data_IF_944199270358
#
_entry.id   IF_944199270358
#
_cell.length_a   1.000
_cell.length_b   1.000
_cell.length_c   1.000
_cell.angle_alpha   90.00
_cell.angle_beta   90.00
_cell.angle_gamma   90.00
#
_symmetry.space_group_name_H-M   'P 1'
#
loop_
_entity.id
_entity.type
_entity.pdbx_description
1 polymer ?
#
# COMPACT_ATOMS: atom_id res chain seq x y z
N UNK A 1 -1.53 36.42 18.99
CA UNK A 1 -1.45 35.71 17.68
C UNK A 1 -1.26 34.34 17.54
N UNK A 2 -0.64 33.47 18.38
CA UNK A 2 -0.13 32.17 18.68
C UNK A 2 -1.20 31.20 19.04
N UNK A 3 -1.93 31.78 19.99
CA UNK A 3 -3.13 30.96 20.70
C UNK A 3 -4.27 30.11 19.36
N UNK A 4 -5.01 31.10 18.11
CA UNK A 4 -5.49 30.64 17.26
C UNK A 4 -5.11 29.34 16.31
N UNK A 5 -3.38 29.61 16.05
CA UNK A 5 -3.29 28.61 15.96
C UNK A 5 -2.83 26.84 16.09
N UNK A 6 -3.15 26.64 17.59
CA UNK A 6 -3.09 25.94 18.55
C UNK A 6 -4.74 25.45 18.27
N UNK A 7 -5.38 26.15 18.47
CA UNK A 7 -6.83 25.85 18.47
C UNK A 7 -7.41 25.19 17.50
N UNK A 8 -6.85 25.49 16.25
CA UNK A 8 -7.31 25.14 14.92
C UNK A 8 -6.52 23.68 14.28
N UNK A 9 -5.37 23.41 15.15
CA UNK A 9 -4.63 22.05 14.62
C UNK A 9 -5.54 21.00 15.43
N UNK A 10 -5.56 21.54 17.18
CA UNK A 10 -6.34 20.67 17.72
C UNK A 10 -7.89 20.10 17.56
N UNK A 11 -8.52 21.12 16.93
CA UNK A 11 -9.70 20.72 16.51
C UNK A 11 -10.14 20.42 14.97
N UNK A 12 -8.79 20.16 14.28
CA UNK A 12 -8.41 18.75 13.35
C UNK A 12 -7.91 17.67 13.78
N UNK A 13 -7.32 17.56 14.79
CA UNK A 13 -7.20 15.82 15.53
C UNK A 13 -8.51 15.79 16.06
N UNK A 14 -9.53 15.87 16.52
CA UNK A 14 -10.07 15.39 17.22
C UNK A 14 -11.17 15.09 16.15
N UNK A 15 -11.60 15.94 14.91
CA UNK A 15 -12.32 15.82 13.82
C UNK A 15 -11.98 14.55 13.02
N UNK A 16 -10.60 14.57 12.44
CA UNK A 16 -9.72 13.00 12.14
C UNK A 16 -9.92 11.98 13.42
N UNK A 17 -9.35 11.78 14.35
CA UNK A 17 -9.85 10.56 15.51
C UNK A 17 -11.18 10.34 15.72
N UNK A 18 -12.16 11.44 15.48
CA UNK A 18 -13.77 11.09 15.73
C UNK A 18 -14.45 9.77 14.54
N UNK A 19 -13.52 10.47 13.42
CA UNK A 19 -13.85 9.75 12.02
C UNK A 19 -13.59 8.63 11.77
N UNK A 20 -11.71 8.26 11.87
CA UNK A 20 -11.32 7.18 12.42
C UNK A 20 -11.93 6.48 13.42
N UNK A 21 -12.55 7.10 14.49
CA UNK A 21 -13.13 5.99 15.40
C UNK A 21 -14.67 5.45 14.80
N UNK A 22 -15.49 6.50 13.92
CA UNK A 22 -16.85 5.65 13.25
C UNK A 22 -16.40 4.96 11.98
N UNK A 23 -15.24 4.76 11.98
CA UNK A 23 -14.99 4.14 10.90
C UNK A 23 -14.10 2.81 10.94
N UNK A 24 -13.79 2.65 12.49
CA UNK A 24 -13.05 1.70 13.18
C UNK A 24 -14.33 0.30 13.61
N UNK A 25 -16.15 0.91 14.28
CA UNK A 25 -16.72 0.23 15.12
C UNK A 25 -16.98 -0.55 13.77
N UNK A 26 -17.03 -0.92 12.45
CA UNK A 26 -17.31 -1.11 11.62
C UNK A 26 -15.93 -2.76 11.94
N UNK A 27 -14.89 -2.83 12.09
CA UNK A 27 -13.92 -3.44 12.25
C UNK A 27 -14.70 -4.92 13.14
N UNK A 28 -15.30 -5.00 13.77
CA UNK A 28 -15.83 -6.09 14.18
C UNK A 28 -16.63 -7.05 13.42
N UNK A 29 -16.50 -6.82 12.50
CA UNK A 29 -17.13 -7.64 11.98
C UNK A 29 -16.52 -8.61 10.70
N UNK A 30 -15.54 -9.57 11.07
CA UNK A 30 -15.29 -10.95 10.55
C UNK A 30 -14.19 -10.91 9.57
N UNK A 31 -13.96 -10.22 8.68
CA UNK A 31 -12.97 -10.23 7.69
C UNK A 31 -11.47 -10.38 7.95
N UNK A 32 -10.68 -11.02 7.35
CA UNK A 32 -9.60 -11.76 7.86
C UNK A 32 -8.41 -10.82 6.78
N UNK A 33 -8.97 -10.06 6.02
CA UNK A 33 -8.45 -9.44 4.63
C UNK A 33 -7.83 -8.21 5.41
N UNK A 34 -6.20 -7.65 4.85
CA UNK A 34 -5.94 -6.52 5.43
C UNK A 34 -6.55 -5.31 4.21
N UNK A 35 -6.90 -5.65 3.35
CA UNK A 35 -7.24 -5.07 2.33
C UNK A 35 -8.48 -4.39 2.71
N UNK A 36 -9.61 -4.97 3.13
CA UNK A 36 -11.10 -4.79 3.10
C UNK A 36 -11.41 -3.89 4.44
N UNK A 37 -10.06 -4.28 5.46
CA UNK A 37 -10.05 -3.27 6.96
C UNK A 37 -9.46 -2.56 6.21
N UNK A 38 -9.01 -1.61 5.05
CA UNK A 38 -8.78 0.17 4.41
C UNK A 38 -9.64 0.28 3.79
N UNK A 39 -10.88 0.08 3.43
CA UNK A 39 -11.87 0.36 2.64
C UNK A 39 -12.97 1.81 3.80
N UNK A 40 -13.02 1.81 5.43
CA UNK A 40 -13.17 2.64 5.72
C UNK A 40 -12.69 3.63 5.64
N UNK A 41 -10.88 3.82 5.52
CA UNK A 41 -10.20 5.25 5.28
C UNK A 41 -10.45 5.95 3.83
N UNK A 42 -11.19 5.02 2.45
CA UNK A 42 -11.59 5.45 1.51
C UNK A 42 -13.03 6.31 1.34
N UNK A 43 -14.00 5.45 2.50
CA UNK A 43 -15.45 5.74 2.38
C UNK A 43 -15.51 7.87 2.39
N UNK A 44 -14.49 8.53 3.54
CA UNK A 44 -14.37 10.09 3.20
C UNK A 44 -14.30 10.74 2.08
N UNK A 45 -13.06 9.96 1.36
CA UNK A 45 -12.98 10.32 -0.13
C UNK A 45 -14.30 10.10 -1.35
N UNK A 46 -14.88 8.78 -0.95
CA UNK A 46 -16.00 8.82 -1.78
C UNK A 46 -16.83 9.26 -1.65
N UNK A 47 -17.43 9.31 -0.17
CA UNK A 47 -18.79 10.65 0.05
C UNK A 47 -18.60 12.02 -0.39
N UNK A 48 -17.16 12.09 -0.47
CA UNK A 48 -16.82 13.33 -1.13
C UNK A 48 -17.30 13.47 -2.87
N UNK A 49 -17.03 12.62 -3.44
CA UNK A 49 -16.85 12.21 -5.03
C UNK A 49 -18.48 11.39 -5.11
N UNK A 50 -19.20 11.53 -4.57
CA UNK A 50 -20.67 10.92 -4.31
C UNK A 50 -21.80 11.11 -6.01
N UNK A 51 -21.95 10.37 -6.63
CA UNK A 51 -22.62 10.29 -8.44
C UNK A 51 -21.45 10.95 -9.62
N UNK A 52 -20.37 11.31 -8.71
CA UNK A 52 -19.21 10.98 -9.68
C UNK A 52 -18.56 10.12 -10.69
N UNK A 53 -18.08 10.03 -11.74
CA UNK A 53 -17.89 8.65 -12.48
C UNK A 53 -16.47 8.32 -11.55
N UNK A 54 -16.16 7.26 -11.55
CA UNK A 54 -14.73 6.87 -10.67
C UNK A 54 -13.68 7.21 -11.70
N UNK A 55 -12.83 7.68 -11.29
CA UNK A 55 -11.33 7.96 -11.58
C UNK A 55 -10.34 7.73 -10.48
N UNK A 56 -9.76 6.92 -10.88
CA UNK A 56 -9.07 6.31 -9.95
C UNK A 56 -7.62 6.87 -9.69
N UNK A 57 -7.11 7.64 -10.55
CA UNK A 57 -5.93 8.59 -10.16
C UNK A 57 -6.43 9.77 -9.29
N UNK A 58 -7.67 10.91 -9.52
CA UNK A 58 -8.25 11.59 -8.62
C UNK A 58 -8.10 11.27 -6.72
N UNK A 59 -8.93 9.61 -7.03
CA UNK A 59 -8.85 9.18 -5.28
C UNK A 59 -7.49 8.90 -4.79
N UNK A 60 -6.73 8.56 -5.93
CA UNK A 60 -5.34 8.31 -4.85
C UNK A 60 -4.67 9.51 -5.10
N UNK A 61 -4.66 10.59 -5.66
CA UNK A 61 -4.56 12.12 -5.31
C UNK A 61 -4.94 12.60 -4.34
N UNK A 62 -6.67 12.35 -3.97
CA UNK A 62 -6.98 12.59 -2.57
C UNK A 62 -6.45 11.64 -1.71
N UNK A 63 -6.01 10.48 -1.46
CA UNK A 63 -5.47 9.71 -0.05
C UNK A 63 -3.82 9.75 -0.10
N UNK A 64 -3.36 10.40 -1.18
CA UNK A 64 -2.10 11.05 -1.13
C UNK A 64 -2.27 12.10 -0.28
N UNK A 65 -3.04 13.20 -0.11
CA UNK A 65 -3.23 14.35 -0.20
C UNK A 65 -3.92 14.73 1.36
N UNK A 66 -4.71 13.22 1.43
CA UNK A 66 -5.25 13.33 3.31
C UNK A 66 -4.25 12.29 4.24
N UNK A 67 -4.02 11.53 3.62
CA UNK A 67 -3.22 10.76 4.17
C UNK A 67 -1.74 10.03 4.14
N UNK A 68 -1.41 11.11 3.41
CA UNK A 68 0.32 11.12 2.89
C UNK A 68 0.79 9.45 2.14
N UNK A 69 -0.15 8.28 2.61
CA UNK A 69 0.37 7.35 1.95
C UNK A 69 0.86 7.54 0.38
N UNK A 70 1.76 6.59 -0.25
CA UNK A 70 2.25 6.31 -1.58
C UNK A 70 1.35 5.75 -2.20
N UNK A 71 0.09 5.88 -2.30
CA UNK A 71 -1.33 5.67 -3.33
C UNK A 71 -1.64 5.35 -4.97
N UNK A 72 -1.24 4.64 -5.10
CA UNK A 72 -0.99 5.16 -6.75
C UNK A 72 -2.68 4.55 -7.36
N UNK A 73 -2.62 4.61 -8.56
CA UNK A 73 -3.84 4.24 -9.43
C UNK A 73 -3.93 2.68 -9.64
N UNK A 74 -3.22 1.88 -9.46
CA UNK A 74 -2.89 0.62 -9.98
C UNK A 74 -3.40 0.28 -7.92
N UNK A 75 -2.89 0.58 -7.03
CA UNK A 75 -3.62 0.40 -5.50
C UNK A 75 -5.34 0.91 -5.53
N UNK A 76 -5.53 1.66 -6.09
CA UNK A 76 -7.22 2.02 -6.00
C UNK A 76 -7.66 1.13 -7.00
N UNK A 77 -7.33 0.41 -8.01
CA UNK A 77 -8.00 -0.75 -9.11
C UNK A 77 -8.23 -1.79 -7.86
N UNK A 78 -7.04 -1.97 -7.22
CA UNK A 78 -7.37 -3.73 -6.36
C UNK A 78 -8.76 -3.38 -5.38
N UNK A 79 -9.04 -2.22 -4.74
CA UNK A 79 -9.60 -1.77 -4.08
C UNK A 79 -11.46 -1.78 -4.92
N UNK A 80 -11.53 -1.36 -6.00
CA UNK A 80 -12.23 -1.45 -7.24
C UNK A 80 -13.78 -2.24 -6.77
N UNK A 81 -13.50 -3.52 -6.87
CA UNK A 81 -14.37 -4.83 -6.52
C UNK A 81 -14.46 -4.73 -5.08
N UNK A 82 -14.03 -4.62 -4.58
CA UNK A 82 -14.30 -4.43 -2.45
C UNK A 82 -15.11 -3.64 -2.46
N UNK A 83 -14.76 -2.08 -3.11
CA UNK A 83 -15.91 -1.06 -2.93
C UNK A 83 -17.03 -0.94 -3.89
N UNK A 84 -17.10 -1.88 -4.89
CA UNK A 84 -18.62 -2.99 -5.51
C UNK A 84 -19.51 -3.39 -4.39
N UNK A 85 -18.51 -4.30 -3.77
CA UNK A 85 -19.45 -5.38 -2.68
C UNK A 85 -19.82 -4.37 -1.52
N UNK A 86 -19.05 -3.41 -1.19
CA UNK A 86 -19.87 -2.89 -0.04
C UNK A 86 -20.52 -1.28 0.06
N UNK A 87 -21.01 -1.65 -1.84
CA UNK A 87 -21.87 -0.38 -2.47
C UNK A 87 -21.32 0.62 -2.51
N UNK A 88 -20.04 1.08 -2.51
CA UNK A 88 -19.80 2.57 -2.36
C UNK A 88 -19.06 2.79 -4.14
N UNK A 89 -19.28 1.89 -5.04
CA UNK A 89 -19.27 1.82 -6.26
C UNK A 89 -20.20 1.09 -6.66
N UNK A 90 -21.44 1.74 -8.19
CA UNK A 90 -22.27 1.06 -8.78
C UNK A 90 -21.96 0.99 -10.19
N UNK A 91 -21.57 -0.27 -10.77
CA UNK A 91 -21.53 -0.89 -12.38
C UNK A 91 -22.90 0.15 -12.91
N UNK A 92 -22.55 1.31 -14.03
CA UNK A 92 -23.78 1.51 -14.74
C UNK A 92 -23.80 0.73 -16.39
N UNK A 93 -22.63 0.25 -16.41
CA UNK A 93 -22.61 -0.48 -17.38
C UNK A 93 -21.56 -1.66 -17.73
N UNK A 94 -22.11 -2.86 -17.49
CA UNK A 94 -21.05 -4.08 -17.50
C UNK A 94 -20.47 -4.42 -18.60
N UNK A 95 -21.02 -3.98 -19.55
CA UNK A 95 -19.93 -4.26 -20.76
C UNK A 95 -18.81 -3.14 -20.82
N UNK A 96 -18.84 -2.26 -20.48
CA UNK A 96 -17.61 -1.18 -20.42
C UNK A 96 -16.69 -0.76 -18.91
N UNK A 97 -16.99 -1.45 -17.74
CA UNK A 97 -16.54 -1.22 -16.65
C UNK A 97 -16.55 0.43 -16.39
N UNK A 98 -17.82 0.94 -16.43
CA UNK A 98 -17.60 2.24 -16.17
C UNK A 98 -18.56 2.12 -14.63
N UNK A 99 -17.85 2.98 -13.63
CA UNK A 99 -18.25 2.23 -12.04
C UNK A 99 -18.54 4.14 -11.76
N UNK A 100 -19.52 4.54 -11.08
CA UNK A 100 -19.73 5.60 -10.40
C UNK A 100 -19.83 5.16 -9.09
N UNK A 101 -19.34 6.75 -8.34
CA UNK A 101 -19.56 6.70 -6.92
C UNK A 101 -20.82 7.07 -6.35
N UNK A 102 -21.38 5.63 -5.81
CA UNK A 102 -22.43 5.19 -5.87
C UNK A 102 -22.82 7.01 -4.72
N UNK A 103 -23.94 7.41 -5.12
CA UNK A 103 -24.50 8.37 -3.64
C UNK A 103 -25.54 7.30 -2.51
N UNK A 104 -24.39 6.66 -1.92
CA UNK A 104 -25.50 6.53 -0.44
C UNK A 104 -26.05 7.82 -0.41
N UNK A 105 -27.01 8.06 -0.54
CA UNK A 105 -28.37 9.19 0.01
C UNK A 105 -27.69 8.05 1.87
N UNK A 106 -27.06 9.54 1.99
CA UNK A 106 -27.02 8.92 3.74
C UNK A 106 -26.93 7.48 3.67
N UNK A 107 -26.06 6.95 3.46
CA UNK A 107 -25.56 5.62 4.00
C UNK A 107 -26.08 5.72 5.58
N UNK A 108 -27.31 5.42 6.30
CA UNK A 108 -27.98 6.61 7.22
C UNK A 108 -26.61 6.62 8.46
N UNK A 109 -26.10 7.48 8.63
CA UNK A 109 -25.27 7.96 9.72
C UNK A 109 -26.11 7.51 10.98
N UNK A 110 -27.34 7.10 10.58
CA UNK A 110 -27.94 6.39 11.69
C UNK A 110 -27.99 5.18 12.17
N UNK A 111 -27.35 4.15 11.27
CA UNK A 111 -27.22 2.66 11.75
C UNK A 111 -25.68 2.88 12.36
N UNK A 112 -25.02 3.83 11.52
CA UNK A 112 -23.61 4.03 12.13
C UNK A 112 -23.12 5.19 12.93
N UNK A 113 -23.80 6.12 12.81
CA UNK A 113 -23.49 7.50 13.86
C UNK A 113 -24.88 7.18 15.12
N UNK A 114 -25.50 6.57 15.14
CA UNK A 114 -26.22 6.41 16.42
C UNK A 114 -25.12 5.80 17.47
N UNK A 115 -24.21 4.34 16.83
CA UNK A 115 -22.92 4.15 17.48
C UNK A 115 -21.92 5.01 17.59
N UNK A 116 -21.78 5.69 16.96
CA UNK A 116 -20.44 7.01 16.63
C UNK A 116 -21.04 7.94 18.06
N UNK A 117 -21.95 8.40 17.67
CA UNK A 117 -22.55 9.74 18.74
C UNK A 117 -22.82 9.19 19.98
N UNK A 118 -22.98 7.61 19.91
CA UNK A 118 -23.06 7.01 21.44
C UNK A 118 -21.96 6.62 21.98
N UNK A 119 -21.31 6.04 21.35
CA UNK A 119 -19.44 5.85 21.84
C UNK A 119 -18.65 7.62 22.11
N UNK A 120 -18.78 8.39 21.43
CA UNK A 120 -17.94 9.68 21.79
C UNK A 120 -19.02 10.72 22.90
N UNK A 121 -20.21 10.37 22.98
CA UNK A 121 -21.09 10.87 23.75
C UNK A 121 -20.47 10.02 25.43
N UNK A 122 -20.50 8.62 25.13
CA UNK A 122 -19.55 7.45 26.34
C UNK A 122 -18.80 8.37 26.77
N UNK A 123 -17.83 8.62 25.34
CA UNK A 123 -16.51 8.51 25.88
C UNK A 123 -15.86 10.18 26.39
N UNK A 124 -16.51 11.41 26.04
CA UNK A 124 -16.75 12.18 26.95
C UNK A 124 -17.72 12.33 28.49
N UNK A 125 -18.84 11.27 28.84
CA UNK A 125 -18.60 10.39 30.07
C UNK A 125 -17.82 10.44 30.69
N UNK A 126 -17.21 9.38 29.83
CA UNK A 126 -15.85 8.87 30.95
C UNK A 126 -15.02 9.57 30.94
N UNK A 127 -14.97 10.94 30.24
CA UNK A 127 -13.64 12.18 30.63
C UNK A 127 -14.33 12.89 31.85
N UNK A 128 -15.40 13.24 31.68
CA UNK A 128 -16.75 13.71 32.91
C UNK A 128 -15.91 12.98 34.26
N UNK A 129 -16.19 11.69 34.14
CA UNK A 129 -15.87 10.95 35.23
C UNK A 129 -14.25 10.62 35.67
N UNK A 130 -13.90 10.96 34.61
CA UNK A 130 -12.07 11.04 34.88
C UNK A 130 -11.61 12.07 35.64
N UNK A 131 -12.11 13.27 35.22
CA UNK A 131 -11.94 14.62 36.10
C UNK A 131 -12.49 14.17 37.31
N UNK A 132 -13.55 13.99 37.53
CA UNK A 132 -13.85 14.08 38.82
C UNK A 132 -13.37 13.01 40.03
N UNK A 133 -12.74 12.18 38.88
CA UNK A 133 -12.28 11.05 39.99
C UNK A 133 -10.92 11.96 40.14
N UNK A 134 -10.45 12.66 39.33
CA UNK A 134 -9.30 13.42 39.55
C UNK A 134 -9.28 14.18 40.91
N UNK A 135 -10.11 14.72 40.29
CA UNK A 135 -10.67 15.86 41.73
C UNK A 135 -11.12 15.43 43.07
N UNK A 136 -10.97 14.42 43.11
CA UNK A 136 -11.54 13.73 43.88
C UNK A 136 -10.39 13.10 45.26
N UNK A 137 -9.30 12.37 44.12
CA UNK A 137 -7.69 11.84 44.59
C UNK A 137 -6.98 12.79 44.84
N UNK A 138 -7.10 13.78 44.51
CA UNK A 138 -5.91 15.41 45.06
C UNK A 138 -6.16 16.76 44.95
N UNK A 139 -7.35 17.02 45.68
CA UNK A 139 -7.56 18.57 46.06
C UNK A 139 -6.73 19.82 45.38
N UNK A 140 -5.29 18.82 46.47
CA UNK A 140 -4.36 19.80 46.28
C UNK A 140 -3.58 20.02 44.62
N UNK A 141 -4.09 19.44 43.54
CA UNK A 141 -3.58 19.42 42.40
C UNK A 141 -4.71 19.22 41.36
N UNK A 142 -5.57 19.88 41.87
CA UNK A 142 -6.84 20.25 40.93
C UNK A 142 -6.49 21.48 40.37
N UNK A 143 -5.70 20.47 38.87
CA UNK A 143 -5.44 21.70 37.89
C UNK A 143 -6.76 21.97 36.66
N UNK A 144 -7.10 23.10 36.42
CA UNK A 144 -8.58 24.00 36.14
C UNK A 144 -8.31 23.39 34.65
N UNK A 145 -8.57 22.08 34.17
CA UNK A 145 -8.76 21.56 33.08
C UNK A 145 -9.95 21.38 32.96
N UNK A 146 -10.08 21.29 31.42
CA UNK A 146 -11.36 21.28 30.31
C UNK A 146 -11.80 19.85 30.33
N UNK A 147 -12.90 19.32 30.22
CA UNK A 147 -13.32 17.73 29.88
C UNK A 147 -12.84 17.33 28.73
N UNK A 148 -12.51 18.30 27.74
CA UNK A 148 -12.01 17.90 26.30
C UNK A 148 -10.36 17.53 26.65
N UNK A 149 -9.38 18.39 27.60
CA UNK A 149 -8.33 18.01 27.82
C UNK A 149 -7.92 16.98 28.88
N UNK A 150 -9.02 16.14 30.10
CA UNK A 150 -9.20 14.98 30.32
C UNK A 150 -8.74 13.79 29.21
N UNK A 151 -10.02 14.39 28.15
CA UNK A 151 -9.70 13.29 27.48
C UNK A 151 -8.82 13.10 26.45
N UNK A 152 -8.05 14.15 25.84
CA UNK A 152 -6.78 14.17 25.19
C UNK A 152 -5.66 13.39 25.90
N UNK A 153 -5.58 14.00 26.95
CA UNK A 153 -4.48 13.26 27.74
C UNK A 153 -4.70 11.68 27.90
N UNK A 154 -6.27 11.10 28.46
CA UNK A 154 -6.81 9.32 28.24
C UNK A 154 -6.17 9.10 27.02
N UNK A 155 -6.29 9.18 25.89
CA UNK A 155 -6.60 8.83 24.51
C UNK A 155 -4.74 8.86 24.50
N UNK A 156 -4.25 9.80 24.17
CA UNK A 156 -2.69 9.68 24.94
C UNK A 156 -2.45 8.92 25.52
N UNK A 157 -2.61 8.41 26.56
CA UNK A 157 -2.24 7.47 27.43
C UNK A 157 -2.58 6.17 27.12
N UNK A 158 -3.75 6.10 26.93
CA UNK A 158 -4.59 4.63 26.39
C UNK A 158 -3.38 4.36 24.67
N UNK A 159 -3.10 5.39 23.97
CA UNK A 159 -2.10 5.12 22.85
C UNK A 159 -0.63 4.69 23.71
N UNK A 160 -0.31 5.58 24.37
CA UNK A 160 0.89 5.42 25.01
C UNK A 160 1.47 3.77 25.58
N UNK A 161 0.62 3.31 26.67
CA UNK A 161 0.66 2.37 27.61
C UNK A 161 0.61 1.00 26.82
N UNK A 162 -0.05 1.64 25.68
CA UNK A 162 0.04 -0.40 24.86
C UNK A 162 1.10 -0.52 23.39
N UNK A 163 1.42 1.11 23.40
CA UNK A 163 2.59 1.31 22.21
C UNK A 163 3.97 0.43 23.48
N UNK A 164 3.95 0.65 24.54
CA UNK A 164 4.68 -0.22 25.58
C UNK A 164 4.67 -1.85 26.81
N UNK A 165 3.82 -2.50 25.26
CA UNK A 165 3.91 -3.75 25.32
C UNK A 165 5.07 -4.36 24.74
N UNK A 166 5.85 -5.06 25.44
CA UNK A 166 7.33 -5.86 25.63
C UNK A 166 7.77 -6.01 24.67
N UNK A 167 6.90 -5.77 23.14
CA UNK A 167 7.58 -6.22 22.10
C UNK A 167 8.05 -4.92 21.08
N UNK A 168 7.80 -3.83 21.19
CA UNK A 168 8.01 -2.82 20.64
C UNK A 168 8.85 -1.96 20.96
N UNK A 169 9.66 -1.83 22.07
CA UNK A 169 10.90 -1.00 22.81
C UNK A 169 12.15 -1.05 22.19
N UNK A 170 12.32 -0.41 20.97
CA UNK A 170 14.17 0.03 20.68
C UNK A 170 14.38 0.51 21.46
N UNK A 171 15.44 0.24 22.37
CA UNK A 171 16.51 1.29 23.48
C UNK A 171 17.60 1.68 22.55
N UNK A 172 17.88 2.67 22.51
CA UNK A 172 19.13 2.86 21.98
C UNK A 172 19.69 3.20 23.04
N UNK A 173 21.02 2.79 23.40
CA UNK A 173 22.11 2.81 23.88
C UNK A 173 23.29 3.94 23.53
N UNK A 174 23.21 4.89 24.85
CA UNK A 174 24.21 5.92 23.84
C UNK A 174 25.16 5.83 25.20
N UNK A 175 26.27 6.19 24.96
CA UNK A 175 27.59 6.24 26.01
C UNK A 175 27.95 7.41 26.33
N UNK A 176 27.28 7.83 27.35
CA UNK A 176 27.67 9.35 27.90
C UNK A 176 28.86 9.46 28.99
N UNK A 177 29.73 10.93 28.56
CA UNK A 177 30.58 10.83 30.31
C UNK A 177 29.88 11.59 31.02
N UNK A 178 29.57 11.25 32.51
CA UNK A 178 29.74 12.02 33.20
C UNK A 178 30.71 12.71 33.67
N UNK A 179 30.16 14.13 34.42
CA UNK A 179 30.93 15.16 34.92
C UNK A 179 32.16 14.49 35.76
N UNK A 180 32.39 13.06 36.36
CA UNK A 180 33.47 12.85 36.64
C UNK A 180 34.38 12.33 35.74
N UNK A 181 34.38 12.32 34.32
CA UNK A 181 34.64 11.62 32.99
C UNK A 181 34.87 9.86 33.00
N UNK A 182 33.36 9.46 34.01
CA UNK A 182 33.34 8.41 33.85
C UNK A 182 32.65 8.10 32.84
N UNK A 183 33.06 6.67 31.65
CA UNK A 183 31.40 6.40 30.91
C UNK A 183 30.64 5.68 31.53
N UNK A 184 29.25 6.15 31.13
CA UNK A 184 27.98 5.61 31.63
C UNK A 184 27.33 5.37 30.84
N UNK A 185 26.88 4.00 30.22
CA UNK A 185 26.11 3.65 29.33
C UNK A 185 24.64 4.26 29.77
N UNK A 186 23.96 5.28 29.34
CA UNK A 186 22.56 5.74 29.35
C UNK A 186 22.19 5.31 28.06
N UNK A 187 20.81 4.48 29.21
CA UNK A 187 19.64 3.80 28.06
C UNK A 187 19.02 4.98 27.71
N UNK A 188 18.50 5.71 26.44
CA UNK A 188 18.03 6.72 25.81
C UNK A 188 16.53 5.95 25.61
N UNK A 189 15.24 6.13 26.59
CA UNK A 189 13.92 5.67 25.87
C UNK A 189 13.49 7.38 25.13
N UNK A 190 13.02 6.69 23.94
CA UNK A 190 12.28 7.82 23.39
C UNK A 190 11.44 8.47 23.98
N UNK A 191 11.34 9.75 24.25
CA UNK A 191 10.28 10.69 24.78
C UNK A 191 8.71 10.21 23.81
N UNK A 192 8.17 9.21 23.72
CA UNK A 192 7.01 9.04 22.65
C UNK A 192 5.62 10.17 22.88
N UNK A 193 5.75 10.47 24.43
CA UNK A 193 4.46 10.63 24.64
C UNK A 193 4.82 12.29 25.02
N UNK A 194 3.90 13.20 25.49
CA UNK A 194 4.26 14.77 26.23
C UNK A 194 3.45 14.78 27.31
N UNK A 195 2.94 13.94 27.81
CA UNK A 195 2.28 13.22 29.08
C UNK A 195 3.17 13.44 30.16
N UNK A 196 2.87 14.17 31.44
CA UNK A 196 3.88 14.87 32.65
C UNK A 196 3.42 13.43 33.59
N UNK A 197 4.59 12.82 34.14
CA UNK A 197 4.72 11.65 35.40
C UNK A 197 2.89 11.84 35.91
N UNK A 198 2.55 12.61 37.04
CA UNK A 198 1.33 13.13 37.29
C UNK A 198 0.35 12.89 36.51
N UNK A 199 0.16 13.34 34.90
CA UNK A 199 -0.58 12.78 34.10
C UNK A 199 -0.91 10.98 33.91
N UNK A 200 0.39 10.71 33.59
CA UNK A 200 0.47 9.13 33.54
C UNK A 200 0.33 8.63 35.16
N UNK A 201 0.38 8.71 35.75
CA UNK A 201 -0.36 8.28 37.24
C UNK A 201 -2.21 8.65 37.16
N UNK A 202 -2.28 9.20 36.93
CA UNK A 202 -3.61 10.01 37.28
C UNK A 202 -4.98 8.55 36.17
N UNK A 203 -4.20 9.13 34.95
CA UNK A 203 -4.87 7.90 33.46
C UNK A 203 -4.51 6.26 34.34
N UNK A 204 -3.29 5.61 34.83
CA UNK A 204 -3.33 4.40 35.26
C UNK A 204 -4.28 4.49 36.48
N UNK A 205 -4.63 4.98 37.38
CA UNK A 205 -5.16 4.95 38.77
C UNK A 205 -6.66 4.86 38.54
N UNK A 206 -6.76 5.91 37.23
CA UNK A 206 -8.28 5.78 36.70
C UNK A 206 -8.83 4.51 36.50
N UNK A 207 -7.69 4.47 35.12
CA UNK A 207 -8.27 3.19 34.48
C UNK A 207 -7.95 1.80 35.49
N UNK A 208 -7.52 1.90 36.36
CA UNK A 208 -7.37 0.32 36.94
C UNK A 208 -8.84 1.12 38.15
N UNK A 209 -9.27 1.56 38.20
CA UNK A 209 -10.73 2.36 39.54
C UNK A 209 -11.70 1.60 37.92
N UNK A 210 -11.39 2.42 37.22
CA UNK A 210 -13.04 2.25 36.26
C UNK A 210 -13.21 0.70 35.71
N UNK A 211 -11.82 0.07 35.76
CA UNK A 211 -11.79 -1.85 35.44
C UNK A 211 -12.47 -2.43 36.42
N UNK A 212 -12.49 -1.81 37.60
CA UNK A 212 -13.06 -2.70 38.77
C UNK A 212 -14.24 -2.13 39.36
N UNK A 213 -14.46 -0.65 39.02
CA UNK A 213 -15.75 -0.10 39.27
C UNK A 213 -17.23 -0.47 37.99
N UNK A 214 -16.60 -0.13 37.00
CA UNK A 214 -17.61 -0.59 35.54
C UNK A 214 -16.80 -1.41 34.45
N UNK A 215 -17.06 -2.59 34.71
CA UNK A 215 -16.15 -3.30 33.46
C UNK A 215 -16.82 -2.93 32.35
N UNK A 216 -18.12 -1.91 31.77
CA UNK A 216 -18.64 -1.89 30.98
C UNK A 216 -17.71 -0.17 30.27
N UNK A 217 -16.93 0.22 31.12
CA UNK A 217 -16.20 1.81 30.72
C UNK A 217 -14.91 0.74 30.31
N UNK A 218 -14.24 -0.05 31.03
CA UNK A 218 -13.32 -0.96 30.67
C UNK A 218 -12.83 -1.64 29.20
N UNK A 219 -14.07 -2.23 28.57
CA UNK A 219 -14.46 -2.26 27.65
C UNK A 219 -14.42 -1.09 26.07
N UNK A 220 -14.99 0.11 26.39
CA UNK A 220 -14.88 1.43 26.15
C UNK A 220 -13.37 1.68 26.01
N UNK A 221 -12.78 1.65 27.23
CA UNK A 221 -11.25 1.99 26.96
C UNK A 221 -10.60 1.12 26.55
N UNK A 222 -10.78 -0.43 26.29
CA UNK A 222 -10.16 -1.31 25.73
C UNK A 222 -9.59 -1.01 24.04
N UNK A 223 -11.01 -0.54 23.76
CA UNK A 223 -11.67 -0.83 22.52
C UNK A 223 -10.76 0.73 21.40
N UNK A 224 -10.82 1.92 22.61
CA UNK A 224 -10.13 3.19 22.40
C UNK A 224 -8.61 2.96 22.56
N UNK A 225 -7.84 1.76 22.91
CA UNK A 225 -6.41 1.40 23.48
C UNK A 225 -6.49 0.96 21.96
N UNK A 226 -7.09 -0.48 21.40
CA UNK A 226 -7.18 -1.05 20.35
C UNK A 226 -7.21 -0.16 18.82
N UNK A 227 -8.06 0.87 19.03
CA UNK A 227 -8.02 1.63 17.97
C UNK A 227 -6.39 2.33 17.66
N UNK A 228 -5.65 3.16 18.47
CA UNK A 228 -4.33 3.39 18.84
C UNK A 228 -3.97 2.82 17.88
N UNK A 229 -3.77 1.36 18.20
CA UNK A 229 -2.56 0.07 17.20
C UNK A 229 -3.17 0.39 15.70
N UNK A 230 -4.06 0.81 15.16
CA UNK A 230 -4.57 0.70 14.09
C UNK A 230 -4.44 2.09 13.71
N UNK A 231 -4.30 3.26 14.40
CA UNK A 231 -3.52 4.62 13.88
C UNK A 231 -2.26 4.26 14.23
N UNK A 232 -1.33 3.61 14.68
CA UNK A 232 -0.14 3.19 15.01
C UNK A 232 0.29 2.57 13.69
N UNK A 233 -0.45 1.67 13.01
CA UNK A 233 0.17 0.78 11.99
C UNK A 233 -0.62 1.92 10.46
N UNK A 234 -1.14 2.56 10.67
CA UNK A 234 -1.45 3.29 9.51
C UNK A 234 -0.03 4.70 9.69
N UNK A 235 0.86 5.11 10.83
CA UNK A 235 1.96 5.41 11.23
C UNK A 235 2.88 4.74 10.64
N UNK A 236 2.87 3.06 10.92
CA UNK A 236 3.85 2.51 10.09
C UNK A 236 3.91 2.47 8.71
N UNK A 237 2.66 2.80 8.05
CA UNK A 237 2.45 2.82 7.09
C UNK A 237 3.11 4.08 6.33
N UNK A 238 3.36 5.11 7.16
CA UNK A 238 4.14 6.94 6.78
C UNK A 238 5.52 6.42 7.29
N UNK A 239 5.60 6.15 8.11
CA UNK A 239 7.63 5.99 8.30
C UNK A 239 7.49 4.63 8.56
N UNK A 240 7.63 3.47 7.61
CA UNK A 240 8.40 2.15 8.46
C UNK A 240 9.48 1.75 9.33
N UNK A 241 9.04 1.41 10.54
CA UNK A 241 9.95 1.53 12.04
C UNK A 241 11.32 0.50 11.61
N UNK A 242 11.05 -0.72 10.82
CA UNK A 242 11.53 -1.54 10.89
C UNK A 242 12.36 -1.42 9.32
N UNK A 243 13.74 -1.75 9.94
CA UNK A 243 15.02 -1.59 8.98
C UNK A 243 14.56 -2.81 7.93
N UNK A 244 14.38 -2.22 6.27
CA UNK A 244 13.93 -3.16 5.35
C UNK A 244 14.74 -4.32 4.88
N UNK A 245 14.52 -4.96 5.40
CA UNK A 245 15.19 -6.35 5.22
C UNK A 245 15.37 -6.45 3.54
N UNK A 246 17.16 -6.11 3.32
CA UNK A 246 17.01 -6.46 1.22
C UNK A 246 16.57 -7.23 0.82
N UNK A 247 15.71 -7.03 0.28
CA UNK A 247 15.33 -8.20 -0.78
C UNK A 247 16.19 -8.68 -2.01
N UNK A 248 16.58 -10.03 -2.39
CA UNK A 248 17.08 -10.35 -3.34
C UNK A 248 15.99 -10.85 -4.48
N UNK A 249 15.23 -10.43 -4.49
CA UNK A 249 14.06 -10.22 -5.57
C UNK A 249 14.65 -9.62 -6.96
N UNK A 250 14.39 -10.71 -8.01
CA UNK A 250 15.06 -9.42 -9.47
C UNK A 250 13.30 -9.55 -9.85
N UNK A 251 13.15 -8.80 -10.87
CA UNK A 251 11.97 -8.02 -11.12
C UNK A 251 12.36 -7.41 -12.30
N UNK A 252 12.10 -8.77 -13.68
CA UNK A 252 11.94 -8.35 -15.15
C UNK A 252 10.67 -7.50 -15.26
N UNK A 253 10.61 -6.47 -16.17
CA UNK A 253 9.94 -5.91 -16.82
C UNK A 253 9.31 -6.24 -18.18
N UNK A 254 7.83 -6.46 -18.40
CA UNK A 254 7.30 -6.72 -19.59
C UNK A 254 7.32 -5.46 -20.69
N UNK A 255 7.29 -5.53 -21.53
CA UNK A 255 7.54 -4.20 -22.45
C UNK A 255 6.69 -3.42 -22.43
N UNK A 256 5.07 -3.18 -22.19
CA UNK A 256 4.42 -2.56 -22.36
C UNK A 256 4.44 -1.72 -20.43
N UNK A 257 5.29 -2.03 -19.48
CA UNK A 257 5.77 -1.86 -18.17
C UNK A 257 6.90 -0.41 -18.42
N UNK A 258 7.95 -1.45 -19.13
CA UNK A 258 9.03 -1.13 -19.53
C UNK A 258 9.28 0.65 -20.25
N UNK A 259 7.53 0.36 -21.28
CA UNK A 259 7.20 1.60 -22.08
C UNK A 259 6.74 3.09 -21.31
N UNK A 260 5.85 2.08 -20.21
CA UNK A 260 5.42 3.38 -19.31
C UNK A 260 6.53 3.86 -18.47
N UNK A 261 7.61 3.33 -17.96
CA UNK A 261 8.63 4.06 -16.75
C UNK A 261 9.09 4.74 -17.72
N UNK A 262 9.67 4.59 -19.38
CA UNK A 262 10.83 5.41 -20.30
C UNK A 262 9.65 6.67 -20.76
N UNK A 263 7.98 6.40 -19.95
CA UNK A 263 7.26 8.15 -20.33
C UNK A 263 6.96 8.05 -21.98
N UNK A 264 6.95 7.04 -22.94
CA UNK A 264 6.63 6.74 -23.85
C UNK A 264 5.02 6.92 -24.52
N UNK A 265 4.84 5.91 -23.19
CA UNK A 265 3.52 5.71 -22.97
C UNK A 265 2.29 7.43 -22.30
N UNK A 266 3.40 8.21 -22.18
CA UNK A 266 2.57 9.77 -21.31
C UNK A 266 2.77 9.85 -19.83
N UNK A 267 2.94 11.14 -19.51
CA UNK A 267 3.45 12.00 -18.05
C UNK A 267 2.21 10.79 -16.61
N UNK A 268 1.56 10.26 -17.16
CA UNK A 268 0.47 10.15 -16.21
C UNK A 268 1.01 8.05 -15.95
N UNK A 269 1.26 7.48 -16.83
CA UNK A 269 1.53 6.30 -16.98
C UNK A 269 2.88 6.30 -16.35
N UNK A 270 4.18 7.25 -16.71
CA UNK A 270 4.88 7.04 -15.99
C UNK A 270 5.00 7.35 -14.29
N UNK A 271 3.81 8.42 -13.92
CA UNK A 271 3.91 8.66 -12.98
C UNK A 271 3.40 7.45 -12.08
N UNK A 272 2.52 6.99 -12.39
CA UNK A 272 2.47 5.73 -12.07
C UNK A 272 3.14 4.56 -11.30
N UNK A 273 4.18 4.42 -12.22
CA UNK A 273 4.85 3.21 -12.71
C UNK A 273 6.18 3.29 -11.69
N UNK A 274 6.45 4.52 -12.13
CA UNK A 274 7.88 5.54 -11.51
C UNK A 274 8.44 5.08 -9.93
N UNK A 275 7.47 5.78 -9.02
CA UNK A 275 7.22 5.44 -7.81
C UNK A 275 7.76 4.13 -7.25
N UNK A 276 6.89 3.32 -8.04
CA UNK A 276 7.29 1.34 -7.52
C UNK A 276 8.58 1.19 -8.18
N UNK A 277 8.89 1.33 -9.04
CA UNK A 277 10.16 1.04 -9.40
C UNK A 277 11.21 1.76 -8.57
N UNK A 278 11.46 2.71 -8.16
CA UNK A 278 12.16 3.70 -6.97
C UNK A 278 11.82 2.85 -5.99
N UNK A 279 11.23 2.79 -5.66
CA UNK A 279 10.42 1.77 -4.40
C UNK A 279 11.72 0.13 -4.22
N UNK A 280 11.34 -0.50 -5.30
CA UNK A 280 11.71 -1.68 -5.13
C UNK A 280 13.88 -1.28 -5.58
N UNK A 281 14.01 -0.32 -5.98
CA UNK A 281 15.58 -0.05 -5.63
C UNK A 281 15.91 0.04 -4.09
N UNK A 282 15.04 0.81 -3.84
CA UNK A 282 15.02 1.38 -2.29
C UNK A 282 15.04 -0.31 -1.47
N UNK A 283 14.61 -1.06 -1.73
CA UNK A 283 14.66 -2.00 -0.41
C UNK A 283 15.05 -3.43 -1.35
N UNK A 284 16.34 -2.63 -2.03
CA UNK A 284 17.21 -3.58 -2.85
C UNK A 284 17.09 -4.55 -3.81
N UNK A 285 15.37 -4.72 -4.25
CA UNK A 285 15.30 -5.27 -5.39
C UNK A 285 16.43 -5.14 -6.80
N UNK A 286 16.22 -5.79 -7.22
CA UNK A 286 16.66 -5.58 -9.34
C UNK A 286 15.99 -5.74 -9.76
N UNK A 287 15.77 -3.94 -10.79
CA UNK A 287 14.79 -4.45 -11.78
C UNK A 287 15.65 -4.66 -12.70
N UNK A 288 15.50 -5.28 -13.91
CA UNK A 288 15.93 -6.21 -15.25
C UNK A 288 14.85 -5.54 -16.22
N UNK A 289 15.36 -6.18 -17.58
CA UNK A 289 14.39 -6.23 -18.74
C UNK A 289 15.55 -7.45 -19.63
N UNK A 290 14.24 -8.28 -20.31
CA UNK A 290 15.17 -9.13 -20.75
C UNK A 290 15.35 -8.28 -22.44
N UNK A 291 16.37 -8.79 -23.14
CA UNK A 291 16.59 -8.37 -24.77
C UNK A 291 15.18 -8.74 -25.37
N UNK A 292 14.79 -9.81 -25.44
CA UNK A 292 13.26 -10.21 -26.09
C UNK A 292 12.50 -8.93 -26.25
N UNK A 293 12.14 -8.56 -24.52
CA UNK A 293 11.11 -7.46 -25.03
C UNK A 293 11.87 -6.03 -24.93
N UNK A 294 13.30 -6.03 -25.16
CA UNK A 294 13.74 -4.72 -26.00
C UNK A 294 13.07 -4.80 -27.31
N UNK A 295 13.77 -5.55 -28.09
CA UNK A 295 13.27 -5.89 -29.53
C UNK A 295 11.66 -6.12 -29.65
N UNK A 296 10.81 -6.14 -29.06
CA UNK A 296 9.09 -5.99 -28.61
C UNK A 296 8.98 -4.49 -28.87
N UNK A 297 9.66 -3.61 -27.75
CA UNK A 297 9.51 -2.31 -27.68
C UNK A 297 9.61 -1.65 -29.00
N UNK A 298 10.89 -2.15 -29.74
CA UNK A 298 11.32 -1.17 -31.18
C UNK A 298 10.43 -1.31 -32.16
N UNK A 299 10.22 -2.50 -31.81
CA UNK A 299 9.00 -3.02 -33.05
C UNK A 299 7.69 -2.39 -32.69
N UNK A 300 7.01 -2.29 -31.80
CA UNK A 300 6.19 -1.18 -31.42
C UNK A 300 6.17 -0.19 -31.21
N UNK A 301 7.39 0.45 -31.02
CA UNK A 301 7.25 2.09 -31.61
C UNK A 301 7.73 2.38 -32.49
N UNK A 302 7.82 1.54 -33.63
CA UNK A 302 8.63 1.75 -35.11
C UNK A 302 7.27 1.47 -35.62
N UNK A 303 6.46 1.06 -35.13
CA UNK A 303 5.04 0.30 -35.85
C UNK A 303 4.20 1.55 -35.60
N UNK A 304 4.04 2.41 -34.35
CA UNK A 304 3.57 3.76 -33.76
C UNK A 304 3.85 4.44 -34.92
N UNK A 305 5.36 4.69 -35.15
CA UNK A 305 5.75 6.25 -35.48
C UNK A 305 5.61 5.80 -37.46
N UNK A 306 5.58 4.23 -37.83
CA UNK A 306 5.64 4.41 -39.20
C UNK A 306 4.03 3.93 -39.86
N UNK A 307 2.97 3.97 -39.18
CA UNK A 307 1.63 4.08 -39.08
C UNK A 307 0.96 5.87 -39.31
N UNK A 308 0.55 5.66 -40.24
CA UNK A 308 -0.52 6.90 -40.39
C UNK A 308 -1.69 7.41 -39.54
N UNK A 309 -2.53 6.27 -39.15
CA UNK A 309 -3.34 6.39 -38.07
C UNK A 309 -3.08 4.97 -36.83
N UNK A 310 -1.80 5.41 -36.14
CA UNK A 310 -1.29 4.30 -35.21
C UNK A 310 -2.71 4.74 -33.92
N UNK A 311 -2.49 3.17 -33.12
CA UNK A 311 -3.35 3.00 -32.04
C UNK A 311 -2.46 2.43 -31.15
N UNK A 312 -3.14 2.65 -30.07
CA UNK A 312 -2.47 2.11 -28.59
C UNK A 312 -1.98 3.63 -27.75
N UNK A 313 -1.81 2.96 -26.66
CA UNK A 313 -0.80 4.03 -25.56
C UNK A 313 -0.06 5.17 -25.91
N UNK A 314 1.52 4.95 -26.37
CA UNK A 314 2.28 5.69 -27.17
C UNK A 314 1.49 6.63 -27.90
N UNK A 315 0.72 6.00 -29.28
CA UNK A 315 -0.21 7.14 -30.04
C UNK A 315 -1.18 8.06 -29.77
N UNK A 316 -1.55 7.73 -28.33
CA UNK A 316 -2.94 8.43 -27.75
C UNK A 316 -1.37 9.71 -27.03
N UNK A 317 -0.66 9.12 -26.45
CA UNK A 317 0.19 10.17 -25.63
C UNK A 317 0.90 11.40 -26.88
N UNK A 318 1.64 10.67 -27.76
CA UNK A 318 1.58 11.57 -29.15
C UNK A 318 0.54 12.76 -28.98
N UNK A 319 -0.42 12.01 -29.56
CA UNK A 319 -2.01 13.01 -29.65
C UNK A 319 -2.15 14.12 -28.98
N UNK A 320 -1.94 13.56 -28.13
CA UNK A 320 -2.32 14.88 -27.01
C UNK A 320 -1.24 15.81 -26.21
N UNK A 321 0.15 15.20 -27.24
CA UNK A 321 1.16 15.93 -26.69
C UNK A 321 2.00 15.96 -25.44
N UNK A 322 1.57 14.97 -25.03
CA UNK A 322 2.00 14.27 -23.42
C UNK A 322 3.26 14.06 -24.14
N UNK A 323 3.81 13.64 -24.91
CA UNK A 323 4.90 13.18 -25.58
C UNK A 323 5.91 13.47 -27.12
N UNK A 324 6.73 13.82 -26.98
CA UNK A 324 7.24 14.60 -28.60
C UNK A 324 7.87 13.40 -29.50
N UNK A 325 7.23 13.23 -30.50
CA UNK A 325 7.10 12.20 -31.98
C UNK A 325 8.92 11.85 -31.98
N UNK A 326 9.48 12.97 -32.21
CA UNK A 326 11.11 12.79 -31.55
C UNK A 326 11.77 12.23 -30.81
N UNK A 327 11.37 12.19 -29.50
CA UNK A 327 11.68 11.36 -28.49
C UNK A 327 11.54 10.22 -28.41
N UNK A 328 9.83 9.73 -28.71
CA UNK A 328 9.89 8.38 -29.01
C UNK A 328 10.53 7.66 -30.55
N UNK A 329 10.68 8.74 -31.53
CA UNK A 329 11.95 7.99 -32.24
C UNK A 329 13.65 7.30 -31.54
N UNK A 330 13.77 8.38 -30.94
CA UNK A 330 14.84 7.78 -30.71
C UNK A 330 14.92 6.80 -29.27
N UNK A 331 13.55 6.74 -28.37
CA UNK A 331 13.74 5.85 -27.78
C UNK A 331 13.43 3.96 -28.73
N UNK A 332 13.17 4.34 -29.59
CA UNK A 332 12.62 3.12 -30.32
C UNK A 332 13.96 3.03 -31.08
N UNK A 333 15.19 3.90 -31.38
CA UNK A 333 16.62 3.27 -31.89
C UNK A 333 17.08 2.59 -31.02
N UNK A 334 17.23 3.09 -29.67
CA UNK A 334 18.04 2.22 -28.59
C UNK A 334 17.42 2.87 -27.15
N UNK A 335 16.01 1.78 -26.81
CA UNK A 335 15.66 1.72 -25.43
C UNK A 335 16.41 1.50 -24.35
N UNK A 336 17.49 0.65 -24.98
CA UNK A 336 18.41 0.03 -24.07
C UNK A 336 19.04 1.18 -23.31
N UNK A 337 19.34 2.16 -23.81
CA UNK A 337 20.43 3.11 -23.29
C UNK A 337 19.66 4.02 -22.37
N UNK A 338 18.18 4.75 -22.90
CA UNK A 338 17.53 4.89 -21.57
C UNK A 338 17.16 4.23 -20.85
N UNK A 339 16.74 2.94 -20.48
CA UNK A 339 16.66 1.75 -19.71
C UNK A 339 17.46 2.44 -18.41
N UNK A 340 18.58 2.00 -19.22
CA UNK A 340 19.86 1.78 -17.93
C UNK A 340 20.11 3.54 -17.58
N UNK A 341 20.28 4.38 -18.02
CA UNK A 341 20.18 5.75 -17.49
C UNK A 341 19.08 5.72 -16.13
N UNK A 342 17.81 5.09 -16.28
CA UNK A 342 16.90 4.96 -15.20
C UNK A 342 16.71 4.05 -14.64
N UNK A 343 18.30 3.19 -14.43
CA UNK A 343 19.32 2.10 -13.75
C UNK A 343 17.61 0.95 -13.62
N UNK A 344 17.53 0.45 -14.90
CA UNK A 344 17.05 -1.09 -15.29
C UNK A 344 18.11 -1.60 -16.49
N UNK A 345 18.88 -2.28 -16.13
CA UNK A 345 19.62 -3.09 -17.14
C UNK A 345 19.20 -4.31 -17.62
N UNK A 346 19.35 -3.76 -18.83
CA UNK A 346 19.54 -5.19 -19.88
C UNK A 346 19.91 -6.76 -19.39
N UNK A 347 19.15 -8.21 -19.62
CA UNK A 347 19.63 -9.07 -19.81
C UNK A 347 19.38 -9.78 -21.30
N UNK A 348 20.52 -10.57 -21.70
CA UNK A 348 20.41 -11.17 -22.88
C UNK A 348 20.56 -12.51 -22.33
N UNK A 349 19.22 -13.65 -23.00
CA UNK A 349 19.48 -14.90 -22.66
C UNK A 349 19.05 -15.18 -23.78
N UNK A 350 18.86 -16.50 -23.81
CA UNK A 350 18.61 -17.25 -25.13
C UNK A 350 18.17 -19.25 -24.24
N UNK A 351 17.08 -19.38 -25.07
CA UNK A 351 16.19 -20.80 -24.53
C UNK A 351 17.71 -22.35 -23.88
N UNK A 352 19.17 -22.08 -24.83
CA UNK A 352 19.91 -22.57 -24.66
C UNK A 352 21.37 -22.30 -23.95
N UNK A 353 21.43 -21.39 -23.56
CA UNK A 353 23.01 -20.73 -23.04
C UNK A 353 22.87 -21.49 -21.50
N UNK A 354 21.98 -21.58 -20.81
CA UNK A 354 22.00 -22.73 -19.64
C UNK A 354 21.07 -23.39 -19.51
N UNK A 355 22.06 -25.18 -19.95
CA UNK A 355 21.89 -26.14 -20.16
C UNK A 355 21.32 -26.67 -18.65
N UNK A 356 22.10 -26.42 -17.63
CA UNK A 356 21.92 -26.86 -16.54
C UNK A 356 20.34 -26.52 -15.80
N UNK A 357 19.75 -25.31 -16.20
CA UNK A 357 18.03 -24.63 -16.10
C UNK A 357 17.19 -24.84 -16.67
N UNK A 358 17.37 -25.65 -18.02
CA UNK A 358 16.81 -26.43 -18.42
C UNK A 358 15.83 -28.05 -17.70
N UNK A 359 16.63 -28.35 -16.64
CA UNK A 359 16.11 -29.47 -15.76
C UNK A 359 14.88 -28.68 -15.12
N UNK A 360 14.52 -27.41 -14.88
CA UNK A 360 13.63 -26.82 -13.71
C UNK A 360 12.62 -26.64 -15.09
N UNK A 361 12.51 -26.16 -16.37
CA UNK A 361 11.26 -26.02 -16.99
C UNK A 361 12.03 -26.58 -18.61
N UNK A 362 11.45 -27.60 -18.70
CA UNK A 362 11.92 -28.77 -20.33
C UNK A 362 11.13 -27.78 -21.24
N UNK A 363 12.11 -28.34 -22.68
CA UNK A 363 11.54 -28.05 -23.61
C UNK A 363 9.54 -28.06 -23.82
N UNK A 364 9.28 -29.38 -23.60
CA UNK A 364 8.02 -29.90 -23.78
C UNK A 364 7.21 -29.16 -22.49
N UNK A 365 7.45 -28.28 -21.51
CA UNK A 365 6.91 -27.55 -21.21
C UNK A 365 6.61 -26.44 -21.52
N UNK A 366 7.57 -25.65 -22.49
CA UNK A 366 8.13 -24.26 -22.81
C UNK A 366 6.68 -24.55 -24.23
N UNK A 367 6.56 -25.81 -24.57
CA UNK A 367 5.75 -26.41 -25.93
C UNK A 367 4.10 -26.27 -25.82
N UNK A 368 4.05 -26.42 -23.97
CA UNK A 368 2.55 -26.93 -23.76
C UNK A 368 2.42 -25.25 -23.18
N UNK A 369 3.36 -24.33 -22.47
CA UNK A 369 2.91 -23.06 -22.24
C UNK A 369 2.48 -21.98 -23.42
N UNK A 370 3.52 -22.47 -24.84
CA UNK A 370 3.69 -21.66 -25.89
C UNK A 370 2.06 -22.27 -26.24
N UNK A 371 1.63 -23.35 -26.47
CA UNK A 371 0.63 -23.43 -26.60
C UNK A 371 -0.88 -22.90 -26.23
N UNK A 372 -1.08 -22.73 -24.83
CA UNK A 372 -1.77 -22.59 -23.64
C UNK A 372 -2.10 -20.94 -24.02
N UNK A 373 -1.25 -19.83 -24.45
CA UNK A 373 -1.61 -18.57 -24.79
C UNK A 373 -1.96 -18.09 -26.05
N UNK A 374 -3.42 -18.93 -25.95
CA UNK A 374 -4.21 -19.07 -27.54
C UNK A 374 -4.52 -17.48 -27.73
N UNK A 375 -5.00 -16.22 -26.79
CA UNK A 375 -5.13 -14.78 -26.42
C UNK A 375 -4.37 -14.34 -27.62
N UNK A 376 -3.04 -14.22 -27.43
CA UNK A 376 -2.28 -13.52 -28.93
C UNK A 376 -2.52 -14.50 -30.31
N UNK A 377 -2.75 -13.29 -31.18
CA UNK A 377 -2.97 -13.92 -32.43
C UNK A 377 -1.51 -13.44 -32.85
N UNK A 378 -0.80 -12.33 -32.85
CA UNK A 378 0.65 -12.49 -33.34
C UNK A 378 1.68 -13.51 -32.55
N UNK A 379 1.85 -14.87 -33.62
CA UNK A 379 3.22 -15.70 -33.19
C UNK A 379 4.33 -15.36 -32.41
N UNK A 380 4.59 -14.33 -32.74
CA UNK A 380 5.62 -13.67 -32.53
C UNK A 380 5.46 -12.91 -30.98
N UNK A 381 4.26 -12.28 -30.59
CA UNK A 381 4.05 -11.86 -29.29
C UNK A 381 3.91 -13.32 -28.26
N UNK A 382 3.34 -13.85 -28.58
CA UNK A 382 3.12 -15.42 -27.59
C UNK A 382 4.60 -16.23 -27.85
N UNK A 383 5.68 -16.07 -28.66
CA UNK A 383 6.80 -16.92 -28.63
C UNK A 383 7.33 -15.95 -27.39
N UNK A 384 7.34 -14.74 -27.75
CA UNK A 384 8.35 -13.94 -26.55
C UNK A 384 7.71 -14.44 -25.06
N UNK A 385 5.89 -13.65 -24.73
CA UNK A 385 5.23 -14.27 -23.50
C UNK A 385 5.73 -15.22 -23.20
N UNK A 386 5.72 -16.38 -23.88
CA UNK A 386 5.92 -17.98 -23.60
C UNK A 386 7.15 -17.76 -23.20
N UNK A 387 8.38 -17.37 -23.45
CA UNK A 387 10.27 -17.34 -24.01
C UNK A 387 10.70 -17.05 -22.55
N UNK A 388 9.59 -14.95 -22.09
CA UNK A 388 9.84 -14.64 -20.85
C UNK A 388 9.87 -15.60 -19.69
N UNK A 389 8.36 -15.92 -19.79
CA UNK A 389 7.78 -16.72 -18.58
C UNK A 389 9.00 -18.10 -18.72
N UNK A 390 9.66 -18.51 -19.33
CA UNK A 390 10.57 -19.77 -19.25
C UNK A 390 11.33 -19.06 -18.51
N UNK A 391 11.61 -18.06 -18.78
CA UNK A 391 13.12 -17.85 -17.84
C UNK A 391 12.90 -17.51 -16.88
N UNK A 392 11.75 -17.17 -16.25
CA UNK A 392 11.48 -16.80 -15.16
C UNK A 392 11.63 -18.58 -14.14
N UNK A 393 11.10 -19.13 -15.08
CA UNK A 393 10.73 -20.49 -14.18
C UNK A 393 11.76 -21.39 -14.02
N UNK A 394 13.00 -21.15 -15.32
CA UNK A 394 14.29 -21.88 -14.96
C UNK A 394 15.21 -20.99 -14.09
N UNK A 395 14.55 -19.61 -13.68
CA UNK A 395 15.90 -19.29 -12.51
C UNK A 395 15.33 -18.86 -11.52
N UNK A 396 13.86 -19.59 -11.56
CA UNK A 396 13.23 -19.91 -10.02
C UNK A 396 13.86 -21.18 -9.21
N UNK A 397 14.35 -22.39 -10.30
CA UNK A 397 14.84 -23.49 -9.77
C UNK A 397 14.29 -24.34 -8.46
N UNK A 398 12.57 -24.12 -8.93
CA UNK A 398 11.67 -24.80 -7.94
C UNK A 398 11.48 -24.22 -6.97
N UNK A 399 11.94 -22.86 -6.86
CA UNK A 399 11.72 -22.17 -5.43
C UNK A 399 10.19 -21.53 -5.64
N UNK A 400 9.53 -22.39 -4.27
CA UNK A 400 8.03 -22.25 -4.04
C UNK A 400 7.68 -21.21 -3.06
N UNK A 401 6.99 -20.14 -2.68
CA UNK A 401 7.03 -19.27 -1.34
C UNK A 401 5.45 -18.77 -1.82
N UNK A 402 5.13 -18.32 -0.54
CA UNK A 402 3.87 -17.40 -0.16
C UNK A 402 3.96 -15.54 -0.85
N UNK A 403 5.49 -15.39 -0.32
CA UNK A 403 6.11 -14.58 -0.03
C UNK A 403 6.69 -13.77 -1.54
N UNK A 404 6.09 -12.80 -2.32
CA UNK A 404 6.61 -12.05 -3.37
C UNK A 404 8.26 -11.90 -3.29
N UNK A 405 8.84 -11.26 -2.20
CA UNK A 405 10.22 -10.74 -1.95
C UNK A 405 10.99 -11.78 -1.92
N UNK A 406 10.54 -13.07 -1.50
CA UNK A 406 11.41 -14.60 -1.15
C UNK A 406 10.96 -14.92 -3.03
N UNK A 407 10.54 -14.77 -3.47
CA UNK A 407 10.27 -15.36 -4.96
C UNK A 407 11.46 -15.52 -5.88
N UNK A 408 12.81 -14.84 -5.34
CA UNK A 408 13.93 -14.43 -5.98
C UNK A 408 13.66 -14.21 -7.85
N UNK A 409 12.76 -14.82 -8.32
CA UNK A 409 12.75 -13.73 -10.10
C UNK A 409 10.94 -14.03 -9.97
N UNK A 410 10.68 -12.73 -10.53
CA UNK A 410 9.28 -12.35 -11.49
C UNK A 410 9.59 -11.78 -12.36
N UNK A 411 9.02 -11.67 -13.52
CA UNK A 411 7.79 -10.78 -15.09
C UNK A 411 6.80 -10.41 -13.87
N UNK A 412 6.83 -8.70 -14.22
CA UNK A 412 5.98 -7.65 -13.95
C UNK A 412 4.86 -7.39 -15.28
N UNK A 413 3.99 -7.93 -15.62
CA UNK A 413 3.74 -7.20 -16.95
C UNK A 413 2.01 -6.98 -16.37
N UNK A 414 1.54 -5.81 -17.37
CA UNK A 414 0.08 -5.42 -17.63
C UNK A 414 -0.98 -6.60 -17.66
N UNK A 415 -0.70 -7.46 -18.24
CA UNK A 415 -1.32 -8.54 -19.54
C UNK A 415 -1.61 -9.57 -18.31
N UNK A 416 -3.53 -9.06 -17.79
CA UNK A 416 -3.88 -10.11 -16.37
C UNK A 416 -4.05 -11.72 -17.10
N UNK A 417 -4.70 -11.55 -18.46
CA UNK A 417 -4.57 -13.13 -18.80
C UNK A 417 -3.20 -13.98 -18.86
N UNK A 418 -2.40 -12.69 -19.23
CA UNK A 418 -0.59 -13.45 -19.14
C UNK A 418 -0.57 -14.33 -18.14
N UNK A 419 -0.31 -13.45 -16.84
CA UNK A 419 -0.45 -13.64 -15.53
C UNK A 419 -1.15 -14.85 -15.08
N UNK A 420 -2.45 -15.03 -14.79
CA UNK A 420 -3.16 -16.12 -14.69
C UNK A 420 -3.42 -17.39 -15.74
N UNK A 421 -3.20 -17.00 -16.66
CA UNK A 421 -2.92 -18.48 -17.78
C UNK A 421 -1.41 -19.11 -17.35
N UNK A 422 -0.30 -18.08 -17.44
CA UNK A 422 0.94 -18.54 -17.04
C UNK A 422 0.90 -19.46 -15.73
N UNK A 423 0.21 -19.11 -14.38
CA UNK A 423 0.09 -19.66 -13.03
C UNK A 423 -0.36 -20.74 -13.41
N UNK A 424 -1.76 -21.06 -13.80
CA UNK A 424 -2.40 -21.94 -14.01
C UNK A 424 -2.11 -23.25 -14.72
N UNK A 425 -1.37 -22.92 -15.83
CA UNK A 425 -0.32 -23.94 -16.87
C UNK A 425 1.04 -24.65 -15.91
N UNK A 426 1.41 -23.64 -15.54
CA UNK A 426 2.48 -24.20 -14.49
C UNK A 426 2.14 -24.48 -13.41
N UNK A 427 0.84 -24.94 -12.51
CA UNK A 427 0.35 -25.48 -11.50
C UNK A 427 -0.26 -26.94 -12.42
N UNK A 428 -1.19 -26.65 -13.32
CA UNK A 428 -0.83 -28.14 -14.31
C UNK A 428 0.19 -28.86 -14.61
N UNK A 429 1.43 -28.64 -15.21
CA UNK A 429 2.37 -29.13 -15.67
C UNK A 429 3.36 -28.98 -14.31
N UNK A 430 2.50 -29.60 -13.23
CA UNK A 430 3.10 -29.87 -11.54
C UNK A 430 4.62 -29.39 -11.45
N UNK A 431 4.80 -28.07 -12.06
CA UNK A 431 5.83 -27.53 -11.57
C UNK A 431 5.94 -26.26 -10.81
N UNK A 432 4.54 -26.07 -10.06
CA UNK A 432 4.41 -25.03 -9.37
C UNK A 432 2.82 -25.34 -8.05
N UNK A 433 3.06 -25.00 -6.79
CA UNK A 433 1.83 -25.03 -6.48
C UNK A 433 0.76 -23.97 -6.42
N UNK A 434 -0.54 -24.15 -6.33
CA UNK A 434 -1.29 -23.22 -6.24
C UNK A 434 -0.92 -22.06 -5.47
N UNK A 435 -0.95 -22.05 -4.30
CA UNK A 435 -0.73 -21.20 -3.16
C UNK A 435 0.47 -20.49 -3.24
N UNK A 436 1.20 -20.28 -4.52
CA UNK A 436 2.54 -19.80 -4.52
C UNK A 436 2.33 -18.91 -5.01
N UNK A 437 3.11 -17.83 -5.36
CA UNK A 437 3.72 -16.64 -6.61
C UNK A 437 3.95 -16.98 -7.24
N UNK A 438 3.18 -16.65 -8.19
CA UNK A 438 3.05 -17.04 -9.84
C UNK A 438 4.67 -16.58 -10.53
N UNK A 439 4.99 -17.25 -11.34
CA UNK A 439 6.17 -16.41 -12.48
C UNK A 439 6.38 -14.82 -13.02
N UNK A 440 4.78 -14.82 -13.57
CA UNK A 440 4.21 -13.50 -14.09
C UNK A 440 3.62 -12.98 -13.01
N UNK A 441 3.60 -11.59 -12.83
CA UNK A 441 2.84 -11.30 -11.67
C UNK A 441 2.13 -9.84 -12.33
N UNK A 442 0.74 -9.62 -12.50
CA UNK A 442 0.07 -7.91 -12.78
C UNK A 442 0.44 -7.20 -12.24
N UNK A 443 0.37 -5.92 -12.57
CA UNK A 443 1.23 -4.62 -11.80
C UNK A 443 0.39 -4.27 -10.93
N UNK A 444 -0.58 -4.79 -10.99
CA UNK A 444 -1.54 -4.37 -9.61
C UNK A 444 -1.61 -4.83 -8.45
N UNK A 445 -1.21 -6.46 -8.26
CA UNK A 445 -1.31 -7.50 -7.42
C UNK A 445 0.16 -6.61 -6.79
N UNK A 446 1.21 -6.82 -8.00
CA UNK A 446 2.75 -6.16 -7.31
C UNK A 446 2.75 -4.91 -6.74
N UNK A 447 2.09 -3.72 -7.12
CA UNK A 447 2.17 -2.59 -6.69
C UNK A 447 1.27 -3.05 -5.34
N UNK A 448 0.18 -3.60 -4.85
CA UNK A 448 -0.43 -3.59 -3.66
C UNK A 448 0.94 -4.13 -2.63
N UNK A 449 1.63 -5.08 -2.94
CA UNK A 449 2.27 -5.82 -2.53
C UNK A 449 3.58 -5.55 -1.82
N UNK A 450 4.30 -4.22 -3.05
CA UNK A 450 4.99 -3.34 -2.51
C UNK A 450 4.67 -2.17 -1.00
N UNK A 451 3.32 -1.62 -1.28
CA UNK A 451 2.55 -0.89 -0.32
C UNK A 451 2.69 -1.50 0.92
N UNK A 452 2.04 -2.69 0.80
CA UNK A 452 1.68 -2.87 1.86
C UNK A 452 3.04 -3.66 2.85
N UNK A 453 4.41 -3.62 2.07
CA UNK A 453 5.50 -4.11 2.97
C UNK A 453 6.55 -2.50 2.82
N UNK A 454 6.14 -1.46 2.50
CA UNK A 454 6.93 -0.47 2.19
C UNK A 454 6.19 0.78 2.93
N UNK A 455 5.01 0.80 3.18
CA UNK A 455 3.97 1.43 4.15
C UNK A 455 3.94 0.42 5.28
#
# INVERSE_FOLDING_TARGET
MSGLVESRTINRLTKTAARVYAILDNFGNGSTDVIDRLIPFLEPILAARAGQPLNTGDIAADVRAAYKWNFNEDIVEVFVPRLEQHGWLVARDPAKSSYFVAQKNEVSLADSGEIGEGVIKRFYEIAIDFKKFSEALSPLTALPRSVEEFQDILIEWLIYVEAFSEHNLNFTLGVQKDSSGTLRQVVGVPDITTLRDEEKFLCARYVQHALKSNPEVGEVLSRIASIGLLTEVVQDFVKPVSQIEKSDLVVYLDAPIAMELLGVSGKAARENIAPIVDELKRIGCQVRIYGQSLQEIKATLSAVLGNARPTGPTAQAIARGDVMRSFVAEVASDPETFLAQIGVPTTHRTLEQNPSEISYFTEGQYQELYAAITFQQNPHAREHDATVSTFIMRQRRKKSTRDLFEAGFVLLTKNGLLAQLTQRKCVELGVMIPSTIPPVVHRRVFSTSIWLRTG
#
